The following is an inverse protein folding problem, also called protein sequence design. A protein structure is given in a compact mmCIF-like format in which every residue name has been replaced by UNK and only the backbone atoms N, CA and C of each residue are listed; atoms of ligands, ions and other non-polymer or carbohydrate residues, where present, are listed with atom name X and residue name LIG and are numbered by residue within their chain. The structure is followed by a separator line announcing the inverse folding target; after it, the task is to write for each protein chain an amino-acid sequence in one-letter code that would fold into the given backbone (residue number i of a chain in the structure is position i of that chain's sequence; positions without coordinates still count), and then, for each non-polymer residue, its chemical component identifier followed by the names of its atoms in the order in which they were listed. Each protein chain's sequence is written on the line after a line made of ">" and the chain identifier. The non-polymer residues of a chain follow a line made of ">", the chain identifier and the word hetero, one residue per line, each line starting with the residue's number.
data_IF_149574576634
#
_entry.id   IF_149574576634
#
_cell.length_a   1.000
_cell.length_b   1.000
_cell.length_c   1.000
_cell.angle_alpha   90.00
_cell.angle_beta   90.00
_cell.angle_gamma   90.00
#
_symmetry.space_group_name_H-M   'P 1'
#
loop_
_entity.id
_entity.type
_entity.pdbx_description
1 polymer ?
#
# COMPACT_ATOMS: atom_id res chain seq x y z
N UNK A 1 -4.61 2.74 8.36
CA UNK A 1 -5.59 3.05 7.93
C UNK A 1 -6.58 2.07 7.04
N UNK A 2 -8.43 2.69 7.05
CA UNK A 2 -8.91 1.56 6.45
C UNK A 2 -9.03 1.61 4.93
N UNK A 3 -9.52 0.36 4.11
CA UNK A 3 -9.76 0.41 2.89
C UNK A 3 -10.51 1.85 2.17
N UNK A 4 -11.71 2.28 2.86
CA UNK A 4 -12.16 3.60 2.55
C UNK A 4 -11.81 4.88 3.00
N UNK A 5 -10.49 4.99 3.94
CA UNK A 5 -10.10 6.03 3.67
C UNK A 5 -8.45 6.39 3.12
N UNK A 6 -7.96 5.17 2.78
CA UNK A 6 -6.92 4.67 1.82
C UNK A 6 -7.26 5.02 0.78
N UNK A 7 -8.55 4.78 0.04
CA UNK A 7 -9.16 4.85 -1.42
C UNK A 7 -9.34 6.34 -1.42
N UNK A 8 -9.93 7.39 -0.74
CA UNK A 8 -9.93 8.50 -1.10
C UNK A 8 -8.78 9.20 -1.04
N UNK A 9 -7.65 8.64 0.13
CA UNK A 9 -6.74 9.81 -0.36
C UNK A 9 -5.65 9.09 -1.94
N UNK A 10 -5.86 7.94 -2.16
CA UNK A 10 -4.95 7.09 -2.97
C UNK A 10 -5.89 8.12 -4.61
N UNK A 11 -7.03 8.45 -4.44
CA UNK A 11 -8.10 8.61 -5.60
C UNK A 11 -8.44 6.94 -6.22
N UNK A 12 -8.24 6.15 -5.38
CA UNK A 12 -8.69 5.17 -6.02
C UNK A 12 -10.30 4.58 -5.45
N UNK A 13 -10.67 3.29 -6.02
CA UNK A 13 -11.83 2.46 -5.28
C UNK A 13 -11.81 1.42 -3.88
N UNK A 14 -12.41 1.52 -3.14
CA UNK A 14 -12.04 0.73 -1.81
C UNK A 14 -11.83 -1.02 -1.90
N UNK A 15 -12.05 -1.32 -3.06
CA UNK A 15 -12.42 -2.80 -3.99
C UNK A 15 -10.55 -2.60 -4.26
N UNK A 16 -10.29 -1.79 -5.08
CA UNK A 16 -8.89 -1.73 -5.78
C UNK A 16 -7.88 -1.60 -4.43
N UNK A 17 -8.25 -0.81 -3.25
CA UNK A 17 -7.11 -1.54 -2.15
C UNK A 17 -7.20 -2.55 -1.86
N UNK A 18 -8.64 -3.07 -1.31
CA UNK A 18 -8.34 -4.53 -0.77
C UNK A 18 -7.79 -5.57 -1.89
N UNK A 19 -8.39 -5.56 -2.95
CA UNK A 19 -7.25 -6.53 -4.01
C UNK A 19 -5.70 -6.00 -3.73
N UNK A 20 -5.52 -4.70 -3.91
CA UNK A 20 -4.02 -4.88 -3.41
C UNK A 20 -3.16 -5.47 -2.23
N UNK A 21 -4.25 -5.11 -1.21
CA UNK A 21 -4.17 -5.58 -0.11
C UNK A 21 -3.80 -7.08 0.16
N UNK A 22 -4.53 -7.81 -0.34
CA UNK A 22 -4.76 -9.14 -0.47
C UNK A 22 -3.55 -9.37 -1.71
N UNK A 23 -3.08 -9.10 -2.90
CA UNK A 23 -2.55 -9.76 -3.67
C UNK A 23 -0.81 -9.68 -3.67
N UNK A 24 -0.15 -8.28 -3.08
CA UNK A 24 0.57 -7.65 -2.58
C UNK A 24 1.02 -7.96 -1.08
N UNK A 25 0.17 -8.43 -0.62
CA UNK A 25 0.06 -8.78 0.97
C UNK A 25 0.96 -7.51 1.90
N UNK A 26 -0.06 -6.69 1.62
CA UNK A 26 -0.13 -5.23 2.76
C UNK A 26 -0.14 -5.91 4.42
N UNK A 27 0.58 -5.17 4.80
CA UNK A 27 0.67 -5.22 6.37
C UNK A 27 -0.61 -4.43 7.16
N UNK A 28 -1.35 -5.70 8.14
CA UNK A 28 -2.41 -5.08 8.84
C UNK A 28 -1.99 -4.93 9.86
N UNK A 29 -2.20 -3.76 10.23
CA UNK A 29 -2.32 -2.71 12.02
C UNK A 29 -2.99 -2.91 13.08
N UNK A 30 -4.27 -3.99 12.58
CA UNK A 30 -5.06 -4.16 13.11
C UNK A 30 -6.50 -4.19 12.63
N UNK A 31 -7.87 -3.69 13.18
CA UNK A 31 -8.95 -3.65 13.13
C UNK A 31 -9.23 -2.29 14.20
N UNK A 32 -10.42 -1.92 12.96
CA UNK A 32 -11.24 -0.75 13.12
C UNK A 32 -12.76 -0.74 13.50
N UNK A 33 -13.57 -1.04 15.04
CA UNK A 33 -14.40 -1.77 14.56
C UNK A 33 -14.74 -3.37 13.73
N UNK A 34 -15.42 -3.14 12.57
CA UNK A 34 -15.36 -3.75 11.44
C UNK A 34 -14.72 -3.92 10.42
N UNK A 35 -13.94 -2.93 10.03
CA UNK A 35 -12.97 -2.89 9.13
C UNK A 35 -11.31 -3.15 9.50
N UNK A 36 -10.78 -3.68 8.82
CA UNK A 36 -9.18 -3.89 8.44
C UNK A 36 -8.96 -2.72 8.64
N UNK A 37 -7.50 -2.61 9.08
CA UNK A 37 -6.49 -0.83 9.26
C UNK A 37 -5.33 -1.63 8.41
N UNK A 38 -5.21 -1.16 6.82
CA UNK A 38 -3.94 -1.80 6.49
C UNK A 38 -2.37 -0.59 6.69
N UNK A 39 -1.36 -0.62 6.51
CA UNK A 39 -0.21 0.46 6.76
C UNK A 39 -0.60 0.96 5.14
N UNK A 40 -0.78 2.04 5.35
CA UNK A 40 -1.04 3.35 4.33
C UNK A 40 0.31 3.27 3.32
N UNK A 41 1.34 3.54 3.90
CA UNK A 41 2.93 3.60 3.22
C UNK A 41 3.09 2.00 2.00
N UNK A 42 2.92 1.18 2.47
CA UNK A 42 2.57 -0.07 2.02
C UNK A 42 1.83 0.22 0.37
N UNK A 43 0.38 0.49 0.87
CA UNK A 43 -0.68 1.04 -0.83
C UNK A 43 0.02 2.28 -1.08
N UNK A 44 0.73 3.31 -0.28
CA UNK A 44 0.85 4.20 -1.29
C UNK A 44 2.34 3.82 -2.59
N UNK A 45 3.74 2.61 -1.27
CA UNK A 45 4.27 2.04 -2.33
C UNK A 45 4.00 1.35 -3.38
N UNK A 46 2.99 0.77 -3.43
CA UNK A 46 2.54 -0.27 -4.30
C UNK A 46 1.98 0.67 -5.80
N UNK A 47 1.05 1.86 -4.90
CA UNK A 47 0.55 3.04 -6.19
C UNK A 47 1.67 3.25 -7.20
N UNK A 48 3.01 3.72 -6.32
CA UNK A 48 3.66 5.05 -6.93
C UNK A 48 5.09 3.67 -8.05
N UNK A 49 4.70 2.30 -7.60
CA UNK A 49 5.54 1.17 -8.30
C UNK A 49 4.44 0.83 -9.95
N UNK A 50 3.39 0.96 -9.33
CA UNK A 50 2.04 0.53 -10.35
C UNK A 50 2.22 1.83 -11.76
N UNK A 51 2.19 3.19 -11.32
CA UNK A 51 2.41 4.34 -12.00
C UNK A 51 3.69 4.41 -12.51
N UNK A 52 4.28 4.09 -11.73
CA UNK A 52 6.29 4.10 -12.86
C UNK A 52 6.27 2.85 -14.30
N UNK A 53 5.10 1.63 -13.83
CA UNK A 53 5.10 0.76 -14.22
C UNK A 53 6.44 -0.39 -13.71
N UNK A 54 6.79 -0.07 -13.09
CA UNK A 54 7.89 -0.95 -11.86
C UNK A 54 7.32 -2.06 -10.99
N UNK A 55 7.51 -3.18 -11.38
CA UNK A 55 7.47 -4.81 -10.61
C UNK A 55 7.15 -3.80 -8.86
N UNK A 56 6.06 -4.46 -8.35
CA UNK A 56 6.18 -4.26 -6.92
C UNK A 56 6.25 -5.46 -6.19
N UNK A 57 6.88 -4.98 -5.24
CA UNK A 57 8.09 -5.88 -4.39
C UNK A 57 7.08 -6.37 -3.45
N UNK A 58 7.07 -8.27 -3.73
CA UNK A 58 6.19 -8.72 -3.12
C UNK A 58 5.76 -8.94 -1.68
N UNK A 59 6.80 -8.72 -0.95
CA UNK A 59 7.18 -8.31 0.78
C UNK A 59 7.29 -6.90 1.29
N UNK A 60 6.52 -6.82 2.23
CA UNK A 60 6.35 -5.32 3.03
C UNK A 60 8.01 -5.61 2.91
N UNK A 61 8.83 -6.02 3.57
CA UNK A 61 10.19 -5.64 3.89
C UNK A 61 10.72 -5.25 2.03
N UNK A 62 10.83 -5.45 1.38
CA UNK A 62 10.97 -5.32 -0.10
C UNK A 62 10.37 -4.09 -0.85
N UNK A 63 9.10 -3.86 -0.28
CA UNK A 63 8.92 -2.39 -0.21
C UNK A 63 9.53 -0.98 1.26
N UNK A 64 10.05 -1.72 2.11
CA UNK A 64 10.71 -0.84 2.90
C UNK A 64 11.91 -0.12 2.60
N UNK A 65 12.27 -1.33 1.73
CA UNK A 65 13.63 -1.49 1.27
C UNK A 65 13.52 -0.18 -0.18
N UNK A 66 12.65 -0.70 -0.82
CA UNK A 66 12.38 0.44 -2.03
C UNK A 66 12.17 2.16 -1.86
N UNK A 67 11.45 1.90 -0.58
CA UNK A 67 11.15 3.64 0.51
C UNK A 67 12.54 3.97 0.59
N UNK A 68 13.32 3.37 1.52
CA UNK A 68 14.73 3.92 1.90
C UNK A 68 15.41 4.59 0.74
N UNK A 69 15.56 3.23 -0.35
CA UNK A 69 16.36 3.72 -1.73
C UNK A 69 15.96 4.52 -2.28
N UNK A 70 14.57 5.06 -2.25
CA UNK A 70 14.55 6.18 -3.03
C UNK A 70 14.56 8.00 -1.89
N UNK A 71 13.94 7.51 -1.23
CA UNK A 71 14.65 8.64 0.21
C UNK A 71 15.91 9.44 -0.16
N UNK A 72 16.73 8.18 -0.06
CA UNK A 72 18.33 8.32 -0.17
C UNK A 72 18.43 8.82 -1.67
N UNK A 73 17.75 8.91 -2.66
CA UNK A 73 17.79 9.11 -4.04
C UNK A 73 17.38 10.95 -4.05
N UNK A 74 16.70 11.46 -3.20
CA UNK A 74 16.25 12.53 -3.07
C UNK A 74 16.71 13.36 -2.36
#
# INVERSE_FOLDING_TARGET
>A
MTAKVAAVRLGREAVTIRQWARRYGVRVLGKSGREVVYDFADLATIEGCIWRGDPVPESPEGRDALRARLASAA
#
